data_IF_377456895210
#
_entry.id   IF_377456895210
#
_cell.length_a   1.000
_cell.length_b   1.000
_cell.length_c   1.000
_cell.angle_alpha   90.00
_cell.angle_beta   90.00
_cell.angle_gamma   90.00
#
_symmetry.space_group_name_H-M   'P 1'
#
loop_
_entity.id
_entity.type
_entity.pdbx_description
1 polymer ?
#
# COMPACT_ATOMS: atom_id res chain seq x y z
N UNK A 1 22.48 -50.61 -70.88
CA UNK A 1 21.63 -50.58 -70.28
C UNK A 1 22.61 -51.34 -68.44
N UNK A 2 22.24 -50.67 -67.60
CA UNK A 2 22.91 -50.52 -66.40
C UNK A 2 24.35 -51.39 -66.00
N UNK A 3 24.92 -50.25 -65.07
CA UNK A 3 24.15 -49.27 -63.68
C UNK A 3 25.53 -49.18 -62.74
N UNK A 4 25.74 -48.10 -62.67
CA UNK A 4 26.65 -47.27 -61.74
C UNK A 4 26.09 -47.99 -59.88
N UNK A 5 27.14 -48.48 -59.51
CA UNK A 5 27.04 -48.32 -58.09
C UNK A 5 28.50 -47.98 -57.52
N UNK A 6 28.70 -47.44 -57.44
CA UNK A 6 30.24 -46.90 -56.32
C UNK A 6 29.17 -46.62 -55.11
N UNK A 7 30.06 -47.10 -53.87
CA UNK A 7 30.10 -46.87 -52.37
C UNK A 7 31.53 -46.95 -52.12
N UNK A 8 32.16 -45.68 -51.75
CA UNK A 8 33.05 -44.86 -51.14
C UNK A 8 32.19 -43.61 -50.44
N UNK A 9 32.73 -44.31 -48.84
CA UNK A 9 32.38 -43.40 -47.78
C UNK A 9 33.10 -42.10 -47.70
N UNK A 10 32.61 -41.14 -47.95
CA UNK A 10 33.26 -39.91 -48.04
C UNK A 10 33.17 -39.84 -46.38
N UNK A 11 33.90 -39.94 -45.51
CA UNK A 11 33.92 -38.85 -43.91
C UNK A 11 34.31 -37.28 -44.18
N UNK A 12 32.67 -36.80 -43.97
CA UNK A 12 32.77 -35.45 -43.95
C UNK A 12 32.79 -35.20 -42.32
N UNK A 13 33.69 -34.84 -41.90
CA UNK A 13 34.01 -34.30 -40.28
C UNK A 13 33.57 -32.79 -40.66
N UNK A 14 32.25 -32.72 -40.20
CA UNK A 14 31.73 -31.01 -39.81
C UNK A 14 31.78 -31.51 -38.57
N UNK A 15 33.30 -30.38 -38.07
CA UNK A 15 32.86 -29.77 -36.28
C UNK A 15 31.70 -28.82 -36.34
N UNK A 16 30.48 -29.86 -36.28
CA UNK A 16 29.46 -29.00 -35.34
C UNK A 16 30.06 -28.10 -33.77
N UNK A 17 30.37 -27.11 -34.10
CA UNK A 17 30.71 -26.22 -32.81
C UNK A 17 29.02 -26.76 -32.03
N UNK A 18 29.27 -26.93 -31.47
CA UNK A 18 27.90 -27.59 -30.14
C UNK A 18 28.17 -25.97 -29.44
N UNK A 19 28.02 -24.90 -29.29
CA UNK A 19 28.20 -23.85 -28.56
C UNK A 19 27.25 -24.21 -27.41
N UNK A 20 27.35 -25.19 -26.40
CA UNK A 20 26.80 -25.23 -25.46
C UNK A 20 25.47 -23.19 -25.13
N UNK A 21 24.55 -23.23 -25.19
CA UNK A 21 24.04 -22.26 -24.98
C UNK A 21 24.42 -22.16 -23.54
N UNK A 22 25.27 -20.97 -23.75
CA UNK A 22 26.05 -20.28 -22.39
C UNK A 22 24.02 -19.94 -21.64
N UNK A 23 24.13 -21.26 -20.28
CA UNK A 23 22.92 -20.78 -19.62
C UNK A 23 23.72 -19.38 -19.30
N UNK A 24 23.90 -18.31 -19.44
CA UNK A 24 23.10 -17.21 -19.25
C UNK A 24 21.81 -17.29 -18.65
N UNK A 25 21.36 -17.45 -17.85
CA UNK A 25 20.73 -17.45 -16.43
C UNK A 25 20.34 -16.35 -17.32
N UNK A 26 19.39 -15.36 -17.97
CA UNK A 26 18.91 -14.42 -17.56
C UNK A 26 19.18 -13.65 -16.41
N UNK A 27 20.26 -13.06 -15.82
CA UNK A 27 19.93 -12.84 -14.28
C UNK A 27 19.56 -11.90 -15.15
N UNK A 28 18.25 -11.41 -14.31
CA UNK A 28 17.16 -10.87 -14.21
C UNK A 28 17.61 -9.92 -13.23
N UNK A 29 18.72 -8.89 -13.75
CA UNK A 29 18.77 -7.56 -12.90
C UNK A 29 17.45 -6.73 -12.25
N UNK A 30 17.20 -7.27 -11.64
CA UNK A 30 16.38 -6.72 -10.61
C UNK A 30 17.12 -5.66 -10.11
N UNK A 31 16.56 -4.45 -10.84
CA UNK A 31 16.83 -3.27 -9.92
C UNK A 31 16.36 -3.48 -8.82
N UNK A 32 17.34 -3.91 -8.04
CA UNK A 32 17.11 -3.56 -6.59
C UNK A 32 17.60 -1.83 -6.32
N UNK A 33 16.82 -1.20 -6.10
CA UNK A 33 16.77 0.36 -5.35
C UNK A 33 17.86 -0.08 -3.78
N UNK A 34 18.85 0.30 -3.82
CA UNK A 34 19.71 0.43 -2.64
C UNK A 34 18.97 1.22 -1.76
N UNK A 35 17.85 1.16 -1.00
CA UNK A 35 17.27 2.24 -0.08
C UNK A 35 15.82 1.79 -0.16
N UNK A 36 15.19 1.86 1.09
CA UNK A 36 13.84 1.85 1.75
C UNK A 36 13.14 3.15 0.47
N UNK A 37 11.85 3.20 0.33
CA UNK A 37 11.14 4.32 0.15
C UNK A 37 10.74 4.33 1.02
N UNK A 38 10.44 5.39 1.59
CA UNK A 38 9.66 5.70 3.08
C UNK A 38 8.12 6.89 2.72
N UNK A 39 7.03 6.01 2.81
CA UNK A 39 5.73 6.87 3.20
C UNK A 39 6.11 7.23 4.85
N UNK A 40 5.60 8.61 5.02
CA UNK A 40 4.93 9.07 6.58
C UNK A 40 3.66 9.14 6.25
N UNK A 41 3.39 8.83 7.73
CA UNK A 41 1.97 8.95 8.25
C UNK A 41 1.69 9.48 9.13
N UNK A 42 0.98 10.97 9.34
CA UNK A 42 0.25 11.29 10.58
C UNK A 42 -0.77 10.37 10.73
N UNK A 43 -1.11 10.01 12.29
CA UNK A 43 -2.05 9.44 12.57
C UNK A 43 -2.82 10.17 13.49
N UNK A 44 -4.34 10.31 13.51
CA UNK A 44 -5.36 11.08 14.31
C UNK A 44 -6.11 9.52 15.02
N UNK A 45 -6.11 9.72 16.15
CA UNK A 45 -7.01 8.60 16.98
C UNK A 45 -8.22 9.77 17.17
N UNK A 46 -9.54 8.78 16.79
CA UNK A 46 -10.54 9.65 16.59
C UNK A 46 -11.54 9.66 18.39
N UNK A 47 -11.22 11.32 18.92
CA UNK A 47 -11.78 11.88 19.92
C UNK A 47 -13.07 11.43 20.57
N UNK A 48 -13.68 10.52 20.15
CA UNK A 48 -14.82 10.23 20.30
C UNK A 48 -14.79 9.14 20.90
N UNK A 49 -14.14 7.96 20.42
CA UNK A 49 -13.64 6.83 20.93
C UNK A 49 -12.06 6.14 21.80
N UNK A 50 -11.45 7.27 22.06
CA UNK A 50 -10.34 7.39 22.26
C UNK A 50 -10.17 9.00 23.30
N UNK A 51 -11.52 9.41 23.79
CA UNK A 51 -11.55 10.71 24.79
C UNK A 51 -10.73 10.88 25.69
N UNK A 52 -10.48 9.52 26.62
CA UNK A 52 -9.63 9.37 27.90
C UNK A 52 -8.74 8.30 27.56
N UNK A 53 -7.83 8.34 26.17
CA UNK A 53 -6.37 7.38 26.42
C UNK A 53 -5.69 8.13 26.71
N UNK A 54 -5.01 6.99 27.80
CA UNK A 54 -3.87 7.19 28.33
C UNK A 54 -2.69 6.47 28.01
N UNK A 55 -1.77 7.10 28.39
CA UNK A 55 -0.38 6.38 27.91
C UNK A 55 -0.15 5.02 27.52
N UNK A 56 -0.91 4.00 28.39
CA UNK A 56 -1.11 2.44 28.00
C UNK A 56 -2.12 2.56 27.06
N UNK A 57 -3.16 3.14 26.60
CA UNK A 57 -4.04 2.74 25.38
C UNK A 57 -3.20 3.56 24.17
N UNK A 58 -2.51 4.58 24.41
CA UNK A 58 -1.80 5.00 23.03
C UNK A 58 -0.46 4.09 23.04
N UNK A 59 0.27 3.24 23.84
CA UNK A 59 1.13 2.46 23.50
C UNK A 59 0.65 1.30 22.90
N UNK A 60 -0.84 0.94 23.10
CA UNK A 60 -1.59 -0.05 22.74
C UNK A 60 -1.80 -0.23 21.39
N UNK A 61 -2.24 1.67 20.96
CA UNK A 61 -2.59 2.00 19.31
C UNK A 61 -1.34 1.19 18.80
N UNK A 62 0.09 2.26 19.29
CA UNK A 62 1.18 2.59 18.42
C UNK A 62 1.45 1.12 18.71
N UNK A 63 1.83 0.20 19.32
CA UNK A 63 2.08 -1.48 18.70
C UNK A 63 1.56 -2.26 18.11
N UNK A 64 0.01 -1.78 18.24
CA UNK A 64 -0.91 -2.64 16.63
C UNK A 64 -0.96 -1.90 15.80
N UNK A 65 -0.32 -0.39 15.43
CA UNK A 65 0.02 0.43 14.25
C UNK A 65 1.11 -0.55 13.49
N UNK A 66 2.49 -0.56 14.45
CA UNK A 66 3.61 -1.20 13.99
C UNK A 66 3.45 -2.76 13.85
N UNK A 67 2.48 -3.50 13.94
CA UNK A 67 2.32 -4.86 13.06
C UNK A 67 1.53 -4.94 12.00
N UNK A 68 0.52 -3.51 11.87
CA UNK A 68 -0.07 -3.61 11.20
C UNK A 68 0.56 -3.01 9.74
N UNK A 69 1.46 -2.22 10.00
CA UNK A 69 2.26 -1.51 9.07
C UNK A 69 3.34 -2.47 8.39
N UNK A 70 3.83 -3.21 9.83
CA UNK A 70 4.91 -4.52 9.01
C UNK A 70 4.52 -5.22 8.36
N UNK A 71 2.98 -5.72 8.19
CA UNK A 71 2.21 -6.59 7.49
C UNK A 71 2.12 -5.86 5.99
N UNK A 72 2.21 -4.77 6.35
CA UNK A 72 1.41 -3.84 4.78
C UNK A 72 2.88 -3.25 4.01
N UNK A 73 4.06 -3.45 5.03
CA UNK A 73 5.19 -3.59 3.85
C UNK A 73 5.69 -4.45 3.46
N UNK A 74 5.58 -5.81 4.05
CA UNK A 74 5.58 -7.49 3.76
C UNK A 74 4.71 -7.28 1.95
N UNK A 75 3.35 -6.75 2.53
CA UNK A 75 2.26 -7.32 0.89
C UNK A 75 3.05 -6.15 0.14
N UNK A 76 3.31 -4.97 0.25
CA UNK A 76 3.52 -4.19 -1.14
C UNK A 76 5.06 -3.83 -1.27
N UNK A 77 6.59 -5.06 -0.51
CA UNK A 77 6.81 -5.34 -0.99
C UNK A 77 6.85 -7.29 -2.15
N UNK A 78 6.00 -7.79 -1.34
CA UNK A 78 6.00 -8.78 -2.56
C UNK A 78 5.30 -8.40 -3.98
N UNK A 79 3.83 -7.62 -3.68
CA UNK A 79 3.40 -6.99 -4.83
C UNK A 79 3.94 -6.04 -5.72
N UNK A 80 5.06 -5.05 -5.09
CA UNK A 80 5.27 -4.22 -6.53
C UNK A 80 6.94 -4.49 -6.06
N UNK A 81 7.60 -5.12 -5.57
CA UNK A 81 9.15 -5.30 -5.62
C UNK A 81 9.89 -4.47 -5.00
N UNK A 82 9.43 -3.58 -4.30
CA UNK A 82 10.02 -2.37 -3.86
C UNK A 82 10.12 -2.10 -2.48
N UNK A 83 11.34 -2.34 -1.47
CA UNK A 83 11.25 -1.99 -0.42
C UNK A 83 10.13 -0.62 0.03
N UNK A 84 9.18 -0.80 0.47
CA UNK A 84 8.40 0.23 1.18
C UNK A 84 8.73 0.27 2.51
N UNK A 85 8.68 1.36 3.03
CA UNK A 85 8.90 1.47 4.61
C UNK A 85 8.05 2.58 5.21
N UNK A 86 7.05 2.40 6.22
CA UNK A 86 6.19 3.51 6.93
C UNK A 86 6.70 4.34 7.91
N UNK A 87 7.18 5.17 8.23
CA UNK A 87 7.20 6.36 9.43
C UNK A 87 6.33 6.67 9.76
N UNK A 88 5.98 6.41 10.98
CA UNK A 88 5.06 7.72 12.14
C UNK A 88 5.83 9.46 11.82
N UNK A 89 4.85 9.96 11.22
CA UNK A 89 5.33 10.91 11.70
C UNK A 89 4.46 12.23 12.77
N UNK A 90 3.40 11.97 13.24
CA UNK A 90 2.73 12.02 14.49
C UNK A 90 1.50 11.09 14.86
N UNK A 91 1.25 10.89 16.15
CA UNK A 91 -0.05 10.64 16.57
C UNK A 91 -0.25 11.31 17.40
N UNK A 92 -1.60 11.70 16.96
CA UNK A 92 -2.76 12.60 18.61
C UNK A 92 -4.07 12.29 18.21
N UNK A 93 -4.70 13.27 19.09
CA UNK A 93 -6.74 12.75 18.79
C UNK A 93 -6.89 13.67 17.63
N UNK A 94 -7.90 13.47 17.11
CA UNK A 94 -8.71 14.62 16.70
C UNK A 94 -9.25 15.58 17.18
N UNK A 95 -8.67 16.73 16.74
CA UNK A 95 -9.35 18.28 16.88
C UNK A 95 -10.95 18.15 17.68
N UNK A 96 -11.26 19.11 18.04
CA UNK A 96 -12.88 19.49 18.59
C UNK A 96 -13.67 19.35 17.07
N UNK A 97 -13.07 20.01 16.30
CA UNK A 97 -13.99 20.00 14.89
C UNK A 97 -14.17 18.73 14.46
N UNK A 98 -12.95 17.92 14.29
CA UNK A 98 -13.23 16.71 13.43
C UNK A 98 -13.59 15.74 14.17
N UNK A 99 -13.65 15.88 15.63
CA UNK A 99 -14.09 14.73 16.07
C UNK A 99 -16.02 14.90 16.25
N UNK A 100 -16.25 16.53 16.39
CA UNK A 100 -17.52 16.75 16.44
C UNK A 100 -18.00 16.02 14.43
N UNK A 101 -17.24 16.04 13.55
CA UNK A 101 -17.44 15.86 12.14
C UNK A 101 -17.95 13.96 11.88
N UNK A 102 -16.39 13.18 12.56
CA UNK A 102 -16.60 12.19 13.46
C UNK A 102 -17.78 11.52 14.07
N UNK A 103 -18.53 12.52 15.19
CA UNK A 103 -19.76 12.06 15.86
C UNK A 103 -21.27 12.44 14.73
N UNK A 104 -20.95 13.57 14.07
CA UNK A 104 -22.52 13.46 13.10
C UNK A 104 -22.01 12.56 12.06
N UNK A 105 -20.98 12.00 11.77
CA UNK A 105 -21.15 11.13 10.70
C UNK A 105 -21.17 9.24 11.13
N UNK A 106 -21.33 9.30 12.36
CA UNK A 106 -21.68 7.65 13.06
C UNK A 106 -23.10 7.72 13.23
N UNK A 107 -23.38 7.01 12.97
CA UNK A 107 -25.06 6.73 12.96
C UNK A 107 -25.42 5.90 14.18
N UNK A 108 -26.66 6.24 14.80
CA UNK A 108 -26.65 5.82 16.60
C UNK A 108 -26.78 3.79 16.30
N UNK A 109 -27.28 3.60 15.07
CA UNK A 109 -26.95 1.89 15.52
C UNK A 109 -29.29 1.85 15.36
N UNK A 110 -29.55 0.62 14.83
CA UNK A 110 -31.07 0.06 15.38
C UNK A 110 -30.80 -1.40 15.67
N UNK A 111 -31.40 -1.41 16.70
CA UNK A 111 -32.25 -2.81 16.75
C UNK A 111 -30.86 -3.91 17.04
N UNK A 112 -30.07 -3.74 17.91
CA UNK A 112 -28.86 -4.37 18.38
C UNK A 112 -27.94 -4.33 17.20
N UNK A 113 -27.84 -3.89 16.15
CA UNK A 113 -26.49 -3.12 15.36
C UNK A 113 -25.97 -2.06 16.08
N UNK A 114 -24.69 -1.67 16.12
CA UNK A 114 -23.97 -0.94 16.93
C UNK A 114 -24.08 0.14 16.15
N UNK A 115 -23.35 1.20 16.56
CA UNK A 115 -22.96 2.48 15.98
C UNK A 115 -22.05 2.23 14.30
N UNK A 116 -22.43 2.71 13.23
CA UNK A 116 -21.78 2.98 12.56
C UNK A 116 -21.55 4.20 11.36
N UNK A 117 -20.22 4.62 11.42
CA UNK A 117 -19.69 5.81 10.40
C UNK A 117 -19.57 5.47 9.51
N UNK A 118 -20.03 6.61 8.76
CA UNK A 118 -19.70 6.67 6.97
C UNK A 118 -18.39 7.46 6.82
N UNK A 119 -17.74 6.42 6.14
CA UNK A 119 -16.32 6.63 5.33
C UNK A 119 -16.20 7.73 4.81
N UNK A 120 -16.90 8.05 3.57
CA UNK A 120 -16.74 8.45 2.71
C UNK A 120 -17.32 10.13 3.35
N UNK A 121 -17.77 10.39 4.07
CA UNK A 121 -18.07 11.93 4.12
C UNK A 121 -17.32 12.33 5.37
N UNK A 122 -16.11 11.29 6.19
CA UNK A 122 -15.30 11.52 7.17
C UNK A 122 -14.34 11.98 6.33
N UNK A 123 -13.78 11.39 5.26
CA UNK A 123 -12.70 11.65 4.33
C UNK A 123 -12.76 12.77 3.84
N UNK A 124 -13.48 12.88 3.14
CA UNK A 124 -14.32 14.09 2.69
C UNK A 124 -13.72 15.92 3.42
N UNK A 125 -14.17 15.43 5.13
CA UNK A 125 -13.68 16.35 5.87
C UNK A 125 -12.26 16.60 6.15
N UNK A 126 -11.55 15.19 6.31
CA UNK A 126 -10.04 15.37 6.37
C UNK A 126 -9.38 15.76 5.17
N UNK A 127 -9.81 15.71 3.97
CA UNK A 127 -9.37 16.16 2.84
C UNK A 127 -9.14 17.61 2.96
N UNK A 128 -10.52 18.49 3.32
CA UNK A 128 -10.73 19.47 3.32
C UNK A 128 -10.26 20.44 4.02
N UNK A 129 -9.69 19.71 5.10
CA UNK A 129 -8.60 20.48 5.94
C UNK A 129 -7.18 20.22 5.82
N UNK A 130 -6.68 19.10 4.92
CA UNK A 130 -5.40 18.94 4.47
C UNK A 130 -5.06 20.28 3.73
N UNK A 131 -4.34 21.26 4.20
CA UNK A 131 -3.31 22.07 3.57
C UNK A 131 -2.24 21.45 2.80
N UNK A 132 -1.61 22.45 1.38
CA UNK A 132 0.07 21.70 1.27
C UNK A 132 0.79 22.57 1.89
N UNK A 133 1.69 22.24 2.08
CA UNK A 133 3.25 22.60 2.72
C UNK A 133 4.14 21.60 2.90
N UNK A 134 5.36 22.10 3.40
CA UNK A 134 6.44 20.96 3.59
C UNK A 134 5.92 20.75 5.09
N UNK A 135 6.81 19.38 5.35
CA UNK A 135 6.06 18.69 6.89
C UNK A 135 5.25 17.99 6.64
N UNK A 136 3.83 18.01 5.96
CA UNK A 136 2.77 17.40 6.00
C UNK A 136 3.11 15.85 5.51
N UNK A 137 2.48 15.14 6.06
CA UNK A 137 2.82 13.50 5.51
C UNK A 137 2.09 13.29 4.55
N UNK A 138 2.71 12.16 3.98
CA UNK A 138 2.15 11.35 2.93
C UNK A 138 0.43 11.19 2.97
N UNK A 139 0.19 10.81 4.22
CA UNK A 139 -0.97 10.14 4.65
C UNK A 139 -1.23 10.69 5.79
N UNK A 140 -3.12 11.22 5.86
CA UNK A 140 -3.36 11.27 7.52
C UNK A 140 -4.67 10.07 7.35
N UNK A 141 -3.85 9.43 8.57
CA UNK A 141 -5.00 8.18 8.59
C UNK A 141 -5.54 8.66 9.99
N UNK A 142 -7.06 8.17 9.93
CA UNK A 142 -7.99 8.45 11.35
C UNK A 142 -8.16 7.32 11.96
N UNK A 143 -7.76 6.41 13.07
CA UNK A 143 -7.92 5.60 13.45
C UNK A 143 -9.25 5.58 14.38
N UNK A 144 -10.32 4.70 14.26
CA UNK A 144 -11.75 4.86 15.20
C UNK A 144 -11.89 3.44 15.49
N UNK A 145 -12.66 3.57 16.90
CA UNK A 145 -13.32 2.11 17.07
C UNK A 145 -14.23 1.81 16.53
N UNK A 146 -15.07 2.62 15.89
CA UNK A 146 -16.14 2.31 15.51
C UNK A 146 -16.39 1.87 13.90
N UNK A 147 -17.25 1.11 13.26
CA UNK A 147 -17.79 -0.08 12.58
C UNK A 147 -17.91 0.66 11.44
N UNK A 148 -16.67 1.14 10.24
CA UNK A 148 -16.63 1.87 9.18
C UNK A 148 -18.02 1.21 8.19
N UNK A 149 -19.02 2.20 7.20
CA UNK A 149 -19.59 1.98 6.11
C UNK A 149 -19.13 2.79 5.16
N UNK A 150 -19.64 2.13 3.98
CA UNK A 150 -19.58 2.69 2.58
C UNK A 150 -20.49 2.34 1.41
N UNK A 151 -21.86 2.67 1.33
CA UNK A 151 -22.85 2.53 0.74
C UNK A 151 -23.07 0.97 0.79
N UNK A 152 -23.45 0.00 0.46
CA UNK A 152 -23.66 -1.31 0.79
C UNK A 152 -22.59 -2.33 1.85
N UNK A 153 -21.83 -1.62 1.84
CA UNK A 153 -20.58 -2.23 2.20
C UNK A 153 -20.32 -1.66 3.99
N UNK A 154 -20.26 -2.53 5.17
CA UNK A 154 -20.20 -2.30 6.45
C UNK A 154 -19.05 -3.04 6.86
N UNK A 155 -18.51 -3.05 8.22
CA UNK A 155 -17.54 -3.45 8.92
C UNK A 155 -16.41 -3.38 8.11
N UNK A 156 -16.07 -2.04 7.48
CA UNK A 156 -14.58 -2.39 7.25
C UNK A 156 -13.90 -1.97 7.79
N UNK A 157 -12.44 -2.25 7.81
CA UNK A 157 -11.40 -2.17 8.51
C UNK A 157 -10.63 -1.26 7.91
N UNK A 158 -10.55 -0.47 6.79
CA UNK A 158 -10.61 0.56 6.56
C UNK A 158 -10.73 1.61 5.31
N UNK A 159 -10.73 2.20 4.99
CA UNK A 159 -11.30 3.01 3.35
C UNK A 159 -9.96 4.27 2.78
N UNK A 160 -10.06 4.27 1.98
CA UNK A 160 -9.71 5.66 1.00
C UNK A 160 -10.28 5.70 0.00
N UNK A 161 -10.15 7.49 -0.60
CA UNK A 161 -11.28 7.82 -1.47
C UNK A 161 -10.26 8.39 -2.75
N UNK A 162 -8.84 8.42 -2.22
CA UNK A 162 -8.11 9.74 -3.23
C UNK A 162 -7.09 9.12 -3.71
N UNK A 163 -6.48 8.66 -5.17
CA UNK A 163 -5.42 8.28 -6.00
C UNK A 163 -4.24 9.44 -6.08
N UNK A 164 -4.30 10.09 -5.29
CA UNK A 164 -3.36 10.95 -5.25
C UNK A 164 -2.07 11.11 -4.57
N UNK A 165 -1.51 10.04 -4.10
CA UNK A 165 -0.28 9.66 -3.32
C UNK A 165 0.40 9.61 -4.19
N UNK A 166 1.78 10.17 -3.78
CA UNK A 166 3.11 11.36 -3.84
C UNK A 166 2.53 12.36 -4.87
N UNK A 167 1.45 13.05 -4.64
CA UNK A 167 0.87 14.46 -5.17
C UNK A 167 0.75 14.91 -4.56
N UNK A 168 -0.25 14.75 -3.59
CA UNK A 168 -0.50 15.52 -2.14
C UNK A 168 -1.03 14.34 -1.04
N UNK A 169 -0.99 14.82 0.23
CA UNK A 169 -1.68 14.00 1.23
C UNK A 169 -2.73 13.28 1.00
N UNK A 170 -2.91 11.93 1.42
CA UNK A 170 -3.92 11.13 1.03
C UNK A 170 -4.27 10.38 2.21
N UNK A 171 -5.92 11.10 2.61
CA UNK A 171 -6.62 10.44 3.46
C UNK A 171 -7.27 9.38 3.74
N UNK A 172 -7.04 8.77 4.82
CA UNK A 172 -7.53 7.43 5.12
C UNK A 172 -8.25 6.95 6.10
N UNK A 173 -9.05 5.96 6.73
CA UNK A 173 -9.74 5.75 7.50
C UNK A 173 -8.96 4.17 8.11
N UNK A 174 -9.21 3.65 9.29
CA UNK A 174 -8.86 2.41 9.78
C UNK A 174 -9.69 2.06 10.59
N UNK A 175 -9.98 1.01 11.19
CA UNK A 175 -10.77 0.60 12.03
C UNK A 175 -9.84 -0.51 13.09
N UNK A 176 -9.60 0.40 14.72
CA UNK A 176 -9.02 -0.50 14.86
C UNK A 176 -9.55 -1.52 15.76
N UNK A 177 -8.60 -2.55 15.01
CA UNK A 177 -8.97 -3.90 15.68
C UNK A 177 -8.02 -4.77 16.18
N UNK A 178 -8.15 -5.27 17.45
CA UNK A 178 -6.87 -5.64 17.99
C UNK A 178 -7.75 -7.84 18.24
N UNK A 179 -8.69 -8.03 17.92
CA UNK A 179 -8.99 -9.05 17.47
C UNK A 179 -7.26 -10.54 16.47
N UNK A 180 -7.67 -11.72 17.26
CA UNK A 180 -6.71 -12.17 16.34
C UNK A 180 -7.16 -12.45 14.83
N UNK A 181 -6.24 -12.69 13.83
CA UNK A 181 -6.13 -12.66 12.55
C UNK A 181 -6.30 -11.19 12.22
N UNK A 182 -7.26 -10.27 12.56
CA UNK A 182 -8.09 -9.06 12.31
C UNK A 182 -6.79 -7.66 12.07
N UNK A 183 -5.48 -8.00 12.35
CA UNK A 183 -4.16 -7.08 12.61
C UNK A 183 -3.66 -7.33 11.16
N UNK A 184 -3.24 -9.02 10.71
CA UNK A 184 -3.39 -9.45 9.69
C UNK A 184 -4.06 -9.06 8.45
N UNK A 185 -5.04 -8.98 8.43
CA UNK A 185 -6.31 -8.76 7.61
C UNK A 185 -6.12 -7.03 7.42
N UNK A 186 -6.47 -5.82 8.33
CA UNK A 186 -6.26 -4.75 8.18
C UNK A 186 -4.73 -4.26 8.03
N UNK A 187 -3.87 -5.16 8.13
CA UNK A 187 -2.16 -5.01 7.41
C UNK A 187 -2.50 -5.36 5.69
N UNK A 188 -2.97 -5.74 5.33
CA UNK A 188 -3.11 -6.59 3.75
C UNK A 188 -3.93 -5.34 3.18
N UNK A 189 -5.20 -4.99 3.78
CA UNK A 189 -5.86 -4.52 3.50
C UNK A 189 -5.37 -2.83 3.25
N UNK A 190 -4.22 -2.41 4.44
CA UNK A 190 -3.57 -1.29 4.04
C UNK A 190 -2.60 -1.07 3.22
N UNK A 191 -1.93 -2.01 2.87
CA UNK A 191 -1.30 -2.25 1.05
C UNK A 191 -2.21 -1.75 0.60
N UNK A 192 -3.47 -2.39 0.61
CA UNK A 192 -3.74 -2.56 -0.90
C UNK A 192 -4.58 -0.69 -1.18
N UNK A 193 -4.99 -0.30 0.09
CA UNK A 193 -5.68 1.32 0.11
C UNK A 193 -4.16 1.99 0.15
N UNK A 194 -3.10 1.65 0.00
CA UNK A 194 -1.60 2.54 0.04
C UNK A 194 -1.34 2.21 -2.15
N UNK A 195 -1.55 1.25 -2.82
CA UNK A 195 -1.62 0.57 -3.95
C UNK A 195 -2.89 1.50 -4.69
N UNK A 196 -3.90 1.65 -4.25
CA UNK A 196 -5.07 2.33 -4.90
C UNK A 196 -5.19 3.62 -4.51
N UNK A 197 -4.69 4.07 -4.08
CA UNK A 197 -4.38 5.58 -3.75
C UNK A 197 -3.17 6.21 -4.42
N UNK A 198 -1.88 5.44 -5.38
CA UNK A 198 -1.26 5.95 -5.76
C UNK A 198 -1.56 6.00 -7.19
N UNK A 199 -1.54 7.29 -8.14
CA UNK A 199 -1.78 7.99 -8.86
C UNK A 199 -1.53 6.66 -10.18
N UNK A 200 -2.77 6.62 -10.87
CA UNK A 200 -2.90 5.82 -12.22
C UNK A 200 -1.37 6.16 -13.12
N UNK A 201 -0.40 7.24 -13.37
CA UNK A 201 -0.04 7.57 -14.14
C UNK A 201 1.41 7.16 -13.54
N UNK A 202 1.72 7.47 -12.02
CA UNK A 202 2.27 6.63 -11.60
C UNK A 202 2.73 4.92 -11.73
N UNK A 203 1.36 4.12 -11.48
CA UNK A 203 1.08 2.99 -11.99
C UNK A 203 1.19 2.30 -13.14
N UNK A 204 1.08 3.30 -14.16
CA UNK A 204 1.15 2.88 -15.38
C UNK A 204 2.79 3.13 -15.30
N UNK A 205 3.32 3.99 -15.49
CA UNK A 205 5.08 3.91 -15.36
C UNK A 205 5.11 2.75 -14.96
N UNK A 206 5.20 2.70 -13.50
CA UNK A 206 5.57 1.33 -12.86
C UNK A 206 5.49 0.22 -13.79
N UNK A 207 4.23 -0.10 -14.11
CA UNK A 207 4.09 -1.25 -14.77
C UNK A 207 4.67 -0.95 -16.55
N UNK A 208 4.62 -0.16 -17.07
CA UNK A 208 6.02 -0.13 -18.24
C UNK A 208 7.24 -0.19 -17.62
N UNK A 209 7.73 -0.07 -16.80
CA UNK A 209 9.33 -0.63 -16.15
C UNK A 209 9.38 -1.98 -15.86
N UNK A 210 8.29 -2.62 -15.38
CA UNK A 210 8.32 -3.52 -15.26
C UNK A 210 8.18 -4.80 -16.23
N UNK A 211 7.48 -4.21 -17.21
CA UNK A 211 7.68 -4.89 -18.75
C UNK A 211 8.66 -4.60 -19.93
N UNK A 212 9.03 -3.25 -19.58
CA UNK A 212 10.16 -2.99 -20.97
C UNK A 212 11.53 -2.93 -19.64
N UNK A 213 12.38 -3.46 -19.49
CA UNK A 213 13.80 -3.26 -18.72
C UNK A 213 14.93 -2.13 -18.80
N UNK A 214 13.88 -0.88 -19.20
CA UNK A 214 14.72 0.39 -19.36
C UNK A 214 14.28 1.47 -19.45
N UNK A 215 14.81 2.27 -17.84
CA UNK A 215 14.71 3.44 -18.00
C UNK A 215 13.68 4.30 -17.68
N UNK A 216 13.29 4.43 -16.83
CA UNK A 216 12.58 5.64 -16.03
C UNK A 216 12.23 6.14 -14.94
N UNK A 217 13.13 5.59 -13.41
CA UNK A 217 12.40 5.58 -11.86
C UNK A 217 13.36 6.70 -11.35
N UNK A 218 13.59 7.27 -11.54
CA UNK A 218 13.72 8.76 -10.23
C UNK A 218 12.70 9.37 -10.31
N UNK A 219 11.28 9.64 -11.39
CA UNK A 219 10.28 10.51 -10.96
C UNK A 219 9.15 9.92 -9.97
N UNK A 220 9.31 8.29 -9.83
CA UNK A 220 8.23 7.64 -9.48
C UNK A 220 8.27 7.77 -7.35
N UNK A 221 9.47 7.91 -6.71
CA UNK A 221 9.16 7.96 -5.52
C UNK A 221 10.31 8.69 -4.78
N UNK A 222 10.39 10.13 -5.70
CA UNK A 222 10.65 11.15 -4.69
C UNK A 222 9.48 11.77 -4.21
N UNK A 223 9.23 10.89 -3.07
CA UNK A 223 8.51 11.54 -1.97
C UNK A 223 9.53 12.20 -1.00
N UNK A 224 10.28 13.30 -1.68
CA UNK A 224 11.08 14.45 -0.69
C UNK A 224 10.86 15.88 -2.00
#
# INVERSE_FOLDING_TARGET
MRGLIEVHVFALCVFCLVAEPDSQAVRAKTLSFEGARIITIGYLLDGNGFKYANEDEISRVQAWLQKVQYQAELNLMEELNVNIKFQLAELDLTDAKLSEVLLSSTSVGSCGSGPLMHAGTVLGEIKSKSKKGSGIPNIICVITKEKLYQGNLTDLLGYTMNKTLCYTTVPMLLTYDRSQGRINETGSLFSELVVNSTSDDIMKAYAKTSDDGRTCLETIFQCV
#
